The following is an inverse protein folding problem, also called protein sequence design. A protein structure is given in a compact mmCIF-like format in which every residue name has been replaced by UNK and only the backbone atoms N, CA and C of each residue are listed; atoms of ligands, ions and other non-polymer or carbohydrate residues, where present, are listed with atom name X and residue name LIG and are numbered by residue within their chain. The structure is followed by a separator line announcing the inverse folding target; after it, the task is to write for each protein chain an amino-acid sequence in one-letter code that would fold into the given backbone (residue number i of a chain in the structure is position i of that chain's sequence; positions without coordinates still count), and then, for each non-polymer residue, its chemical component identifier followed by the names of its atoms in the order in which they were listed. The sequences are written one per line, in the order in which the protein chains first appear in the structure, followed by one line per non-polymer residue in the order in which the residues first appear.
data_IF_819098254887
#
_entry.id   IF_819098254887
#
_cell.length_a   1.000
_cell.length_b   1.000
_cell.length_c   1.000
_cell.angle_alpha   90.00
_cell.angle_beta   90.00
_cell.angle_gamma   90.00
#
_symmetry.space_group_name_H-M   'P 1'
#
loop_
_entity.id
_entity.type
_entity.pdbx_description
1 polymer ?
#
# COMPACT_ATOMS: atom_id res chain seq x y z
N UNK A 1 -9.42 6.90 12.15
CA UNK A 1 -8.60 6.41 13.57
C UNK A 1 -8.35 4.82 12.28
N UNK A 2 -8.49 4.39 10.90
CA UNK A 2 -7.87 3.40 10.34
C UNK A 2 -7.10 3.13 9.39
N UNK A 3 -6.31 4.66 8.75
CA UNK A 3 -5.48 4.45 8.21
C UNK A 3 -3.68 4.09 8.99
N UNK A 4 -4.07 5.17 10.49
CA UNK A 4 -3.23 4.54 11.01
C UNK A 4 -2.95 2.96 11.23
N UNK A 5 -3.92 2.34 11.74
CA UNK A 5 -3.73 0.71 11.98
C UNK A 5 -3.51 0.19 9.97
N UNK A 6 -4.01 0.39 9.24
CA UNK A 6 -3.61 -0.43 7.87
C UNK A 6 -2.04 0.23 7.65
N UNK A 7 -1.60 1.20 8.17
CA UNK A 7 -0.17 1.70 7.68
C UNK A 7 0.87 0.81 9.04
N UNK A 8 0.54 0.63 9.88
CA UNK A 8 1.06 0.20 11.20
C UNK A 8 0.81 -1.53 10.86
N UNK A 9 0.23 -2.14 10.28
CA UNK A 9 0.17 -3.66 9.75
C UNK A 9 0.99 -3.56 9.02
N UNK A 10 1.41 -2.66 7.62
CA UNK A 10 2.35 -3.08 6.42
C UNK A 10 3.61 -2.54 7.23
N UNK A 11 4.00 -1.84 7.76
CA UNK A 11 5.51 -1.68 8.71
C UNK A 11 5.36 -2.77 9.63
N UNK A 12 4.57 -3.45 10.22
CA UNK A 12 4.97 -4.70 11.12
C UNK A 12 5.27 -6.06 9.91
N UNK A 13 4.47 -6.42 8.75
CA UNK A 13 4.60 -7.34 7.92
C UNK A 13 5.99 -7.18 7.24
N UNK A 14 6.60 -5.57 6.88
CA UNK A 14 7.72 -5.91 6.60
C UNK A 14 8.98 -5.53 7.18
N UNK A 15 9.00 -5.05 8.53
CA UNK A 15 9.89 -5.22 9.87
C UNK A 15 9.90 -6.91 10.10
N UNK A 16 9.06 -7.68 10.16
CA UNK A 16 8.45 -9.17 10.46
C UNK A 16 9.94 -9.90 9.24
N UNK A 17 9.62 -9.53 8.15
CA UNK A 17 10.06 -9.79 6.93
C UNK A 17 11.39 -9.46 6.75
N UNK A 18 11.99 -8.49 6.98
CA UNK A 18 13.35 -7.72 7.34
C UNK A 18 14.10 -8.36 8.18
N UNK A 19 13.54 -9.65 9.52
CA UNK A 19 14.33 -9.80 10.48
C UNK A 19 14.25 -8.80 11.64
N UNK A 20 13.49 -7.43 11.76
CA UNK A 20 13.95 -6.10 12.52
C UNK A 20 12.67 -6.70 13.48
N UNK A 21 13.54 -7.26 14.53
CA UNK A 21 12.77 -6.85 16.00
C UNK A 21 13.02 -6.09 16.56
N UNK A 22 13.70 -5.07 16.45
CA UNK A 22 13.92 -3.90 17.37
C UNK A 22 14.16 -2.46 16.53
N UNK A 23 12.87 -2.11 16.84
CA UNK A 23 12.50 0.03 15.73
C UNK A 23 13.00 0.83 17.04
N UNK A 24 14.06 0.16 18.45
CA UNK A 24 14.05 1.18 18.88
C UNK A 24 15.60 2.66 18.01
N UNK A 25 15.97 1.61 16.87
CA UNK A 25 16.80 3.09 16.20
C UNK A 25 15.84 3.62 15.09
N UNK A 26 15.47 4.80 15.07
CA UNK A 26 14.69 5.83 14.87
C UNK A 26 14.78 5.91 13.00
N UNK A 27 16.26 5.47 12.76
CA UNK A 27 16.27 5.51 11.53
C UNK A 27 16.10 4.10 10.63
N UNK A 28 15.77 3.28 11.53
CA UNK A 28 14.96 1.76 11.34
C UNK A 28 13.55 2.30 10.75
N UNK A 29 13.17 3.08 11.61
CA UNK A 29 12.02 3.75 11.61
C UNK A 29 11.00 4.39 10.55
N UNK A 30 12.28 5.36 10.01
CA UNK A 30 11.88 6.22 9.05
C UNK A 30 12.34 5.68 7.79
N UNK A 31 13.19 4.11 7.72
CA UNK A 31 13.20 3.72 6.73
C UNK A 31 11.89 2.87 6.26
N UNK A 32 11.12 2.30 7.58
CA UNK A 32 9.92 1.41 7.44
C UNK A 32 8.82 2.26 6.59
N UNK A 33 8.33 3.43 7.76
CA UNK A 33 7.95 4.46 6.96
C UNK A 33 7.71 5.04 5.48
N UNK A 34 8.86 4.56 5.24
CA UNK A 34 9.17 5.44 3.50
C UNK A 34 9.11 4.01 2.62
N UNK A 35 9.34 3.08 3.27
CA UNK A 35 8.86 1.57 2.48
C UNK A 35 7.57 1.52 2.36
N UNK A 36 6.32 1.26 3.29
CA UNK A 36 5.10 1.50 3.53
C UNK A 36 4.68 2.63 2.66
N UNK A 37 5.13 3.67 3.10
CA UNK A 37 4.28 4.71 1.77
C UNK A 37 4.78 4.27 0.25
N UNK A 38 5.94 3.65 0.00
CA UNK A 38 6.39 3.44 -1.29
C UNK A 38 5.37 2.32 -1.57
N UNK A 39 5.27 1.05 -0.38
CA UNK A 39 4.35 -0.37 -0.74
C UNK A 39 3.05 0.78 -1.43
N UNK A 40 2.31 1.46 -0.61
CA UNK A 40 1.24 1.58 -0.61
C UNK A 40 0.72 1.74 -2.10
N UNK A 41 1.59 3.06 -2.47
CA UNK A 41 1.82 3.86 -3.80
C UNK A 41 2.25 2.72 -4.88
N UNK A 42 2.43 1.83 -4.89
CA UNK A 42 3.14 0.38 -5.55
C UNK A 42 1.63 -0.47 -5.83
N UNK A 43 0.68 -0.29 -4.86
CA UNK A 43 -0.34 -1.19 -4.49
C UNK A 43 -1.52 -0.28 -5.50
N UNK A 44 -1.39 0.86 -5.07
CA UNK A 44 -2.52 1.60 -6.14
C UNK A 44 -2.47 1.69 -7.03
N UNK A 45 -1.17 1.76 -7.98
CA UNK A 45 -0.93 1.77 -9.31
C UNK A 45 -1.25 -0.12 -10.19
N UNK A 46 -1.04 -0.93 -8.94
CA UNK A 46 -1.52 -1.89 -9.58
C UNK A 46 -2.96 -2.57 -9.56
N UNK A 47 -3.67 -1.92 -8.66
CA UNK A 47 -4.94 -1.40 -8.18
C UNK A 47 -5.57 -0.89 -9.76
N UNK A 48 -5.09 0.18 -10.14
CA UNK A 48 -5.54 0.90 -10.83
C UNK A 48 -5.06 0.25 -12.29
N UNK A 49 -4.01 -0.63 -12.47
CA UNK A 49 -3.69 -0.86 -13.62
C UNK A 49 -4.54 -2.28 -13.83
N UNK A 50 -5.28 -3.02 -12.95
CA UNK A 50 -6.20 -3.92 -13.26
C UNK A 50 -8.11 -3.45 -13.72
N UNK A 51 -8.17 -2.02 -13.23
CA UNK A 51 -9.60 -1.45 -13.44
C UNK A 51 -9.55 -1.61 -15.07
N UNK A 52 -10.47 -1.92 -15.71
CA UNK A 52 -10.92 -1.56 -16.64
C UNK A 52 -11.07 0.34 -17.16
N UNK A 53 -10.88 0.84 -18.68
CA UNK A 53 -10.83 1.87 -18.42
C UNK A 53 -11.97 2.43 -18.31
N UNK A 54 -13.56 2.73 -18.51
CA UNK A 54 -14.24 3.08 -17.76
C UNK A 54 -14.07 3.00 -16.04
N UNK A 55 -14.09 1.93 -15.39
CA UNK A 55 -13.96 1.92 -14.13
C UNK A 55 -12.33 3.05 -13.79
N UNK A 56 -11.84 3.10 -14.62
CA UNK A 56 -10.26 4.75 -14.01
C UNK A 56 -10.91 5.49 -13.99
N UNK A 57 -11.83 5.60 -15.39
CA UNK A 57 -12.28 7.48 -15.15
C UNK A 57 -13.35 7.86 -14.16
N UNK A 58 -14.16 6.56 -13.99
CA UNK A 58 -14.50 6.81 -12.42
C UNK A 58 -13.85 7.25 -11.15
N UNK A 59 -13.06 6.05 -11.05
CA UNK A 59 -12.39 6.56 -10.14
C UNK A 59 -11.11 8.25 -10.20
N UNK A 60 -10.77 8.02 -11.51
CA UNK A 60 -10.51 9.33 -11.73
C UNK A 60 -10.88 10.66 -11.27
N UNK A 61 -12.38 10.68 -11.31
CA UNK A 61 -13.54 11.54 -11.45
C UNK A 61 -13.38 11.85 -10.05
N UNK A 62 -14.18 10.69 -9.58
CA UNK A 62 -13.96 10.37 -8.02
C UNK A 62 -12.65 11.13 -7.38
N UNK A 63 -11.52 11.10 -7.70
CA UNK A 63 -10.22 11.81 -7.18
C UNK A 63 -10.22 13.16 -7.09
N UNK A 64 -10.49 13.47 -8.68
CA UNK A 64 -10.41 14.80 -8.86
C UNK A 64 -11.73 15.85 -7.91
N UNK A 65 -13.10 15.13 -7.73
CA UNK A 65 -13.97 15.26 -7.11
C UNK A 65 -13.92 15.75 -4.76
N UNK A 66 -12.55 14.49 -4.98
CA UNK A 66 -11.90 14.57 -3.48
C UNK A 66 -10.77 15.37 -3.40
N UNK A 67 -10.98 16.73 -4.03
CA UNK A 67 -9.77 17.76 -3.83
C UNK A 67 -9.42 18.32 -2.43
N UNK A 68 -10.32 17.82 -1.12
CA UNK A 68 -9.71 18.13 -0.01
C UNK A 68 -10.16 16.72 1.09
N UNK A 69 -10.19 16.11 0.47
CA UNK A 69 -9.88 14.83 0.80
C UNK A 69 -11.43 13.70 2.20
N UNK A 70 -12.41 14.70 1.64
CA UNK A 70 -13.41 14.36 2.29
C UNK A 70 -14.25 13.20 1.51
N UNK A 71 -13.54 12.17 0.62
CA UNK A 71 -14.05 11.46 -0.42
C UNK A 71 -13.46 10.07 -0.36
N UNK A 72 -12.39 9.90 0.91
CA UNK A 72 -11.11 8.81 0.92
C UNK A 72 -11.94 7.97 1.12
N UNK A 73 -13.28 7.68 1.43
CA UNK A 73 -14.11 6.57 2.11
C UNK A 73 -14.58 5.96 1.11
N UNK A 74 -15.21 6.76 0.38
CA UNK A 74 -16.05 6.68 -1.30
C UNK A 74 -14.95 5.71 -2.32
N UNK A 75 -13.90 6.76 -2.18
CA UNK A 75 -12.80 5.89 -3.35
C UNK A 75 -12.06 4.29 -2.89
N UNK A 76 -11.84 4.22 -1.02
CA UNK A 76 -12.05 2.84 -0.38
C UNK A 76 -13.20 1.84 -0.61
N UNK A 77 -14.32 2.37 -0.91
CA UNK A 77 -15.23 1.55 -1.20
C UNK A 77 -15.45 1.05 -2.56
N UNK A 78 -15.52 1.80 -3.42
CA UNK A 78 -14.95 1.79 -4.68
C UNK A 78 -14.14 0.51 -4.99
N UNK A 79 -12.94 1.09 -4.42
CA UNK A 79 -11.35 -0.53 -4.79
C UNK A 79 -12.34 -1.35 -3.97
N UNK A 80 -12.45 -1.95 -2.75
CA UNK A 80 -12.85 -2.95 -2.18
C UNK A 80 -13.89 -3.37 -2.85
N UNK A 81 -14.81 -3.02 -3.37
CA UNK A 81 -15.67 -3.33 -4.40
C UNK A 81 -15.53 -3.93 -5.90
N UNK A 82 -14.22 -3.44 -5.96
CA UNK A 82 -14.01 -4.11 -7.60
C UNK A 82 -12.76 -5.04 -7.23
N UNK A 83 -11.99 -5.02 -6.00
CA UNK A 83 -10.94 -6.16 -5.97
C UNK A 83 -11.66 -6.96 -4.52
N UNK A 84 -12.29 -8.10 -4.77
CA UNK A 84 -12.85 -9.07 -4.00
C UNK A 84 -11.69 -10.44 -3.38
N UNK A 85 -10.73 -9.72 -4.10
CA UNK A 85 -9.52 -10.63 -4.16
C UNK A 85 -8.26 -9.62 -3.73
N UNK A 86 -8.37 -8.40 -3.12
CA UNK A 86 -7.16 -7.53 -2.29
C UNK A 86 -6.47 -8.19 -1.71
N UNK A 87 -6.49 -9.09 -0.89
CA UNK A 87 -5.75 -9.88 0.51
C UNK A 87 -4.71 -10.67 -0.68
N UNK A 88 -4.70 -11.65 -1.85
CA UNK A 88 -3.63 -11.78 -2.44
C UNK A 88 -3.47 -11.38 -2.70
N UNK A 89 -3.55 -10.17 -3.64
CA UNK A 89 -2.73 -9.05 -4.47
C UNK A 89 -1.92 -8.59 -3.62
N UNK A 90 -2.26 -7.68 -2.52
CA UNK A 90 -1.40 -7.34 -1.23
C UNK A 90 -0.75 -8.48 -1.03
N UNK A 91 -0.90 -9.25 -0.49
CA UNK A 91 0.36 -10.64 -0.29
C UNK A 91 1.64 -10.11 -1.44
N UNK A 92 0.48 -10.87 -2.66
CA UNK A 92 1.53 -10.93 -3.13
C UNK A 92 2.38 -9.87 -3.85
N UNK A 93 2.01 -8.87 -3.75
CA UNK A 93 2.97 -6.92 -4.13
C UNK A 93 3.82 -7.21 -3.12
N UNK A 94 3.31 -7.57 -1.41
CA UNK A 94 4.08 -7.13 -0.39
C UNK A 94 5.48 -8.14 -0.69
N UNK A 95 5.35 -9.84 -0.66
CA UNK A 95 6.33 -10.54 -1.40
C UNK A 95 7.24 -9.89 -2.50
N UNK A 96 6.63 -9.59 -3.39
CA UNK A 96 7.38 -9.14 -4.58
C UNK A 96 9.10 -7.83 -4.17
N UNK A 97 7.70 -6.94 -3.27
CA UNK A 97 8.39 -5.55 -2.85
C UNK A 97 9.34 -6.07 -1.66
N UNK A 98 9.63 -7.47 -0.60
CA UNK A 98 10.53 -7.84 0.01
C UNK A 98 11.37 -8.47 -0.37
N UNK A 99 10.74 -9.10 -1.63
CA UNK A 99 12.06 -9.79 -2.27
C UNK A 99 12.69 -8.63 -2.81
N UNK A 100 12.53 -7.88 -3.39
CA UNK A 100 13.67 -6.73 -4.15
C UNK A 100 14.57 -5.90 -2.92
N UNK A 101 13.57 -5.88 -1.84
CA UNK A 101 14.89 -4.71 -0.53
C UNK A 101 16.10 -6.07 0.16
N UNK A 102 15.80 -7.36 0.00
CA UNK A 102 16.66 -8.19 0.16
C UNK A 102 17.86 -8.38 -0.97
N UNK A 103 17.34 -8.59 -1.94
CA UNK A 103 18.06 -8.40 -3.10
C UNK A 103 19.33 -7.58 -3.27
N UNK A 104 18.60 -6.32 -3.20
CA UNK A 104 18.84 -5.00 -3.21
C UNK A 104 20.39 -4.67 -1.80
N UNK A 105 19.85 -5.41 -0.83
CA UNK A 105 20.36 -5.59 0.32
C UNK A 105 21.77 -6.89 0.04
N UNK A 106 21.91 -7.52 -0.55
CA UNK A 106 22.13 -8.75 -0.58
C UNK A 106 23.59 -8.33 -1.45
N UNK A 107 23.38 -7.70 -2.53
CA UNK A 107 24.12 -6.74 -3.98
C UNK A 107 25.32 -5.80 -3.70
#
# INVERSE_FOLDING_TARGET
MTEEKEIAGIRRTIAESLGWSDLSDPRAVELLDKAADVLVKRLFVVLLNRLGEEEREVLSEMIKENSDGQNDESIKDFLRSRFSAEKELIAAEVENFLTEIRQAASG
#
